data_IF_637659040681
#
_entry.id   IF_637659040681
#
_cell.length_a   1.000
_cell.length_b   1.000
_cell.length_c   1.000
_cell.angle_alpha   90.00
_cell.angle_beta   90.00
_cell.angle_gamma   90.00
#
_symmetry.space_group_name_H-M   'P 1'
#
loop_
_entity.id
_entity.type
_entity.pdbx_description
1 polymer ?
#
# COMPACT_ATOMS: atom_id res chain seq x y z
N UNK A 1 26.29 15.24 15.23
CA UNK A 1 25.22 15.09 13.47
C UNK A 1 24.88 14.08 13.22
N UNK A 2 23.05 13.54 13.72
CA UNK A 2 22.94 12.06 13.94
C UNK A 2 22.50 12.19 12.14
N UNK A 3 23.23 11.19 12.22
CA UNK A 3 22.97 10.35 10.64
C UNK A 3 21.35 9.86 10.25
N UNK A 4 20.93 10.80 9.48
CA UNK A 4 19.56 10.39 9.08
C UNK A 4 19.33 9.38 7.87
N UNK A 5 19.46 8.10 8.69
CA UNK A 5 19.18 6.67 8.28
C UNK A 5 18.69 6.55 6.92
N UNK A 6 18.76 5.62 5.64
CA UNK A 6 18.24 5.75 4.70
C UNK A 6 16.50 5.51 5.12
N UNK A 7 16.12 6.29 4.03
CA UNK A 7 14.38 5.50 3.48
C UNK A 7 13.41 6.31 4.53
N UNK A 8 13.76 6.64 5.72
CA UNK A 8 13.09 7.00 6.79
C UNK A 8 12.15 8.49 6.89
N UNK A 9 12.65 9.44 5.79
CA UNK A 9 11.71 10.21 5.72
C UNK A 9 10.09 10.14 4.75
N UNK A 10 10.42 9.20 3.44
CA UNK A 10 9.43 9.40 2.63
C UNK A 10 8.47 8.01 3.43
N UNK A 11 9.06 7.12 4.34
CA UNK A 11 8.27 6.00 4.84
C UNK A 11 7.32 7.13 5.89
N UNK A 12 8.35 7.59 7.23
CA UNK A 12 7.33 8.32 7.85
C UNK A 12 6.33 9.25 7.15
N UNK A 13 6.61 9.93 6.08
CA UNK A 13 5.67 10.77 5.35
C UNK A 13 4.50 9.97 5.18
N UNK A 14 4.70 8.90 4.65
CA UNK A 14 3.85 7.57 4.10
C UNK A 14 2.64 7.45 5.52
N UNK A 15 3.25 6.87 6.35
CA UNK A 15 3.30 6.61 7.88
C UNK A 15 2.30 7.31 8.70
N UNK A 16 2.99 8.86 8.67
CA UNK A 16 2.16 9.83 9.23
C UNK A 16 0.51 10.56 8.67
N UNK A 17 0.95 10.40 7.31
CA UNK A 17 -0.32 10.67 6.56
C UNK A 17 -1.09 10.22 6.22
N UNK A 18 -1.05 8.63 6.22
CA UNK A 18 -2.22 7.60 6.31
C UNK A 18 -2.42 7.16 7.38
N UNK A 19 -1.79 7.40 8.86
CA UNK A 19 -2.14 6.82 10.31
C UNK A 19 -3.32 7.83 10.74
N UNK A 20 -3.31 9.27 9.86
CA UNK A 20 -4.24 10.13 10.10
C UNK A 20 -5.56 9.41 9.27
N UNK A 21 -6.99 9.37 10.35
CA UNK A 21 -8.16 8.66 9.83
C UNK A 21 -8.62 9.69 8.93
N UNK A 22 -8.40 11.04 8.74
CA UNK A 22 -9.05 12.01 8.04
C UNK A 22 -8.36 11.93 6.87
N UNK A 23 -6.77 11.73 7.15
CA UNK A 23 -6.63 11.34 5.48
C UNK A 23 -6.23 10.10 4.70
N UNK A 24 -6.55 9.06 5.63
CA UNK A 24 -6.73 7.55 5.51
C UNK A 24 -8.42 7.72 4.77
N UNK A 25 -9.17 8.25 5.47
CA UNK A 25 -10.57 8.81 4.82
C UNK A 25 -10.49 9.14 3.13
N UNK A 26 -9.85 10.44 3.34
CA UNK A 26 -9.85 10.39 1.42
C UNK A 26 -9.12 9.46 0.30
N UNK A 27 -8.09 9.14 1.28
CA UNK A 27 -7.37 7.84 0.26
C UNK A 27 -9.01 6.76 0.24
N UNK A 28 -9.51 6.40 0.86
CA UNK A 28 -10.24 5.30 1.02
C UNK A 28 -11.97 5.50 -0.10
N UNK A 29 -11.97 7.03 -0.02
CA UNK A 29 -13.07 7.93 -0.90
C UNK A 29 -12.34 7.68 -2.45
N UNK A 30 -11.29 8.17 -2.32
CA UNK A 30 -10.58 8.24 -3.84
C UNK A 30 -10.34 7.11 -4.59
N UNK A 31 -10.46 5.72 -3.88
CA UNK A 31 -10.61 4.02 -4.67
C UNK A 31 -11.47 4.07 -4.41
N UNK A 32 -12.79 4.73 -3.57
CA UNK A 32 -13.99 4.19 -3.30
C UNK A 32 -15.06 5.80 -4.07
N UNK A 33 -14.98 6.09 -4.71
CA UNK A 33 -15.85 7.47 -5.23
C UNK A 33 -17.86 7.54 -4.85
N UNK A 34 -18.24 5.92 -5.18
CA UNK A 34 -19.38 5.34 -4.60
C UNK A 34 -19.48 5.39 -3.29
N UNK A 35 -18.69 5.23 -2.11
CA UNK A 35 -18.99 4.71 -1.25
C UNK A 35 -18.49 6.46 -0.32
N UNK A 36 -19.80 7.17 -0.31
CA UNK A 36 -19.04 8.59 0.28
C UNK A 36 -19.81 8.68 2.01
N UNK A 37 -20.34 7.62 2.40
CA UNK A 37 -21.44 7.75 3.38
C UNK A 37 -20.76 7.33 4.58
N UNK A 38 -19.28 6.53 4.03
CA UNK A 38 -18.31 6.22 4.86
C UNK A 38 -17.39 7.37 5.80
N UNK A 39 -17.40 7.19 7.06
CA UNK A 39 -16.87 7.97 8.41
C UNK A 39 -15.38 7.65 9.07
N UNK A 40 -14.91 8.64 9.34
CA UNK A 40 -13.53 8.18 10.08
C UNK A 40 -13.75 7.39 11.14
N UNK A 41 -14.97 7.16 11.70
CA UNK A 41 -15.11 6.05 12.96
C UNK A 41 -15.39 4.49 12.40
N UNK A 42 -15.77 4.23 11.08
CA UNK A 42 -15.63 2.93 10.08
C UNK A 42 -14.93 2.54 9.77
N UNK A 43 -13.25 3.75 10.01
CA UNK A 43 -12.10 2.92 9.61
C UNK A 43 -11.49 2.45 10.85
N UNK A 44 -10.88 0.93 10.41
CA UNK A 44 -9.63 0.15 11.58
C UNK A 44 -8.59 0.08 10.72
N UNK A 45 -7.69 0.50 11.94
CA UNK A 45 -6.06 0.30 11.00
C UNK A 45 -5.80 -1.23 11.01
N UNK A 46 -5.39 -1.85 10.20
CA UNK A 46 -4.44 -2.94 10.44
C UNK A 46 -2.94 -2.99 10.18
N UNK A 47 -2.05 -3.40 12.05
CA UNK A 47 -0.98 -3.31 11.55
C UNK A 47 -0.40 -4.58 10.93
N UNK A 48 0.09 -4.43 9.86
CA UNK A 48 1.19 -5.14 8.75
C UNK A 48 2.26 -5.62 9.39
N UNK A 49 2.26 -6.90 9.90
CA UNK A 49 3.61 -7.49 10.26
C UNK A 49 4.66 -7.67 9.38
N UNK A 50 5.70 -7.38 9.91
CA UNK A 50 6.78 -7.49 8.73
C UNK A 50 6.66 -8.61 8.39
N UNK A 51 6.80 -9.58 7.34
CA UNK A 51 6.61 -10.68 6.79
C UNK A 51 8.17 -10.91 6.20
N UNK A 52 8.60 -10.29 5.82
CA UNK A 52 10.13 -10.40 5.43
C UNK A 52 11.35 -9.39 6.20
N UNK A 53 12.46 -10.21 6.12
CA UNK A 53 12.93 -10.17 7.05
C UNK A 53 14.53 -8.92 6.45
N UNK A 54 14.53 -7.62 7.24
CA UNK A 54 15.05 -6.54 6.59
C UNK A 54 14.42 -5.78 5.71
N UNK A 55 13.84 -4.58 6.56
CA UNK A 55 13.32 -3.11 5.60
C UNK A 55 12.49 -2.75 6.33
N UNK A 56 12.38 -1.24 6.01
CA UNK A 56 11.61 -0.16 6.45
C UNK A 56 10.67 -0.23 5.23
N UNK A 57 9.54 -0.66 4.95
CA UNK A 57 8.40 -0.70 3.69
C UNK A 57 7.15 0.30 4.46
N UNK A 58 6.91 1.11 3.70
CA UNK A 58 5.79 1.98 3.86
C UNK A 58 4.40 1.07 3.36
N UNK A 59 4.02 0.12 3.52
CA UNK A 59 3.32 -0.72 3.54
C UNK A 59 2.32 -0.97 4.71
N UNK A 60 0.71 -0.36 4.39
CA UNK A 60 -0.55 -0.38 4.82
C UNK A 60 -1.81 -1.38 4.79
N UNK A 61 -2.29 -1.62 5.90
CA UNK A 61 -3.24 -2.12 5.79
C UNK A 61 -4.43 -1.68 6.68
N UNK A 62 -5.74 -1.41 6.13
CA UNK A 62 -6.98 -0.77 6.97
C UNK A 62 -8.61 -1.75 6.62
N UNK A 63 -9.28 -1.62 7.07
CA UNK A 63 -10.59 -2.54 7.10
C UNK A 63 -11.51 -1.13 7.16
N UNK A 64 -12.55 -1.31 5.97
CA UNK A 64 -13.84 -0.67 6.09
C UNK A 64 -14.69 -1.24 6.04
N UNK A 65 -15.87 -1.47 6.84
CA UNK A 65 -17.18 -2.57 6.74
C UNK A 65 -16.28 -3.98 6.52
N UNK A 66 -16.95 -4.49 5.14
CA UNK A 66 -16.35 -5.94 5.26
C UNK A 66 -15.29 -6.12 3.88
N UNK A 67 -14.60 -4.69 3.49
CA UNK A 67 -13.74 -4.73 2.87
C UNK A 67 -12.31 -4.14 3.74
N UNK A 68 -10.74 -5.33 3.01
CA UNK A 68 -9.59 -5.13 3.76
C UNK A 68 -8.96 -4.79 2.58
N UNK A 69 -8.26 -3.40 2.47
CA UNK A 69 -7.21 -2.48 1.85
C UNK A 69 -6.05 -2.88 1.88
N UNK A 70 -5.29 -3.16 1.10
CA UNK A 70 -3.67 -3.59 1.48
C UNK A 70 -3.00 -2.94 0.18
N UNK A 71 -2.31 -1.48 0.69
CA UNK A 71 -1.53 -0.73 0.10
C UNK A 71 0.17 -1.26 0.25
N UNK A 72 0.85 -1.34 -0.80
CA UNK A 72 2.78 -1.58 -0.82
C UNK A 72 3.06 -0.55 -1.62
N UNK A 73 3.47 -0.06 -0.67
CA UNK A 73 4.42 1.12 -1.80
C UNK A 73 6.10 0.44 -2.49
N UNK A 74 5.56 0.51 -3.75
CA UNK A 74 6.58 0.43 -4.76
C UNK A 74 6.92 1.60 -5.19
N UNK A 75 8.32 1.72 -4.38
CA UNK A 75 9.72 2.90 -4.64
C UNK A 75 10.08 3.37 -5.97
N UNK A 76 11.50 4.18 -6.46
CA UNK A 76 11.44 4.04 -7.43
C UNK A 76 12.05 2.82 -8.57
N UNK A 77 12.38 1.95 -8.27
CA UNK A 77 12.19 0.56 -8.88
C UNK A 77 11.10 -0.09 -8.87
N UNK A 78 10.25 -0.59 -10.64
CA UNK A 78 8.97 -1.50 -10.52
C UNK A 78 9.76 -2.80 -10.21
N UNK A 79 8.92 -3.33 -10.06
CA UNK A 79 9.50 -5.08 -9.52
C UNK A 79 7.52 -5.42 -9.64
N UNK A 80 7.43 -6.40 -9.99
CA UNK A 80 6.71 -7.32 -10.01
C UNK A 80 6.55 -7.97 -9.08
N UNK A 81 7.64 -8.65 -8.41
CA UNK A 81 7.50 -9.50 -6.74
C UNK A 81 6.71 -8.77 -6.11
N UNK A 82 6.37 -7.36 -6.21
CA UNK A 82 5.51 -6.35 -5.28
C UNK A 82 4.22 -7.20 -5.02
N UNK A 83 3.70 -7.71 -5.82
CA UNK A 83 2.54 -8.46 -6.10
C UNK A 83 2.47 -9.51 -5.05
N UNK A 84 3.50 -10.15 -5.32
CA UNK A 84 3.62 -11.61 -4.03
C UNK A 84 4.02 -10.96 -2.93
N UNK A 85 4.54 -9.58 -2.52
CA UNK A 85 4.37 -9.07 -1.06
C UNK A 85 2.99 -8.60 -0.78
N UNK A 86 2.38 -8.14 -1.68
CA UNK A 86 0.60 -8.13 -1.03
C UNK A 86 0.23 -8.90 -0.90
N UNK A 87 -0.01 -10.08 -1.45
CA UNK A 87 -0.16 -11.49 -0.93
C UNK A 87 -0.13 -11.81 0.20
N UNK A 88 1.16 -12.10 0.16
CA UNK A 88 1.89 -12.23 1.63
C UNK A 88 1.41 -11.64 2.66
N UNK A 89 0.89 -9.57 2.62
CA UNK A 89 0.26 -9.40 3.72
C UNK A 89 -0.70 -9.53 3.77
N UNK A 90 -1.56 -10.09 2.64
CA UNK A 90 -3.13 -10.33 2.94
C UNK A 90 -3.47 -11.53 3.66
N UNK A 91 -2.67 -12.97 3.19
CA UNK A 91 -2.56 -14.22 3.88
C UNK A 91 -2.20 -13.71 5.33
N UNK A 92 -1.30 -13.03 5.77
CA UNK A 92 -0.93 -12.99 7.37
C UNK A 92 -2.40 -12.48 7.79
N UNK A 93 -2.83 -11.17 6.85
CA UNK A 93 -3.82 -10.43 8.02
C UNK A 93 -4.86 -10.69 7.97
N UNK A 94 -5.57 -11.96 7.17
CA UNK A 94 -6.54 -13.27 7.64
C UNK A 94 -6.42 -13.82 8.58
N UNK A 95 -4.81 -15.02 8.45
CA UNK A 95 -4.33 -15.30 9.87
C UNK A 95 -4.67 -14.85 10.85
N UNK A 96 -4.70 -13.35 11.22
CA UNK A 96 -4.72 -12.53 12.53
C UNK A 96 -6.11 -12.29 12.66
N UNK A 97 -6.84 -12.11 11.66
CA UNK A 97 -8.11 -11.78 11.67
C UNK A 97 -8.67 -12.96 12.18
N UNK A 98 -8.53 -14.17 11.46
CA UNK A 98 -9.31 -15.48 12.61
C UNK A 98 -8.56 -15.59 13.76
N UNK A 99 -7.28 -15.12 14.42
CA UNK A 99 -6.99 -15.72 15.69
C UNK A 99 -8.24 -14.50 16.46
N UNK A 100 -7.72 -13.49 15.77
CA UNK A 100 -8.83 -12.36 16.89
C UNK A 100 -10.19 -12.49 17.19
N UNK A 101 -10.78 -12.80 15.57
CA UNK A 101 -12.10 -13.34 15.87
C UNK A 101 -12.84 -14.61 16.56
N UNK A 102 -11.67 -15.64 16.68
CA UNK A 102 -12.11 -16.90 16.86
C UNK A 102 -12.61 -17.63 16.05
N UNK A 103 -12.36 -17.53 14.72
CA UNK A 103 -12.81 -18.23 13.90
C UNK A 103 -12.12 -19.77 13.30
N UNK A 104 -13.33 -20.55 13.84
CA UNK A 104 -12.37 -21.87 13.70
C UNK A 104 -12.75 -22.57 12.17
N UNK A 105 -10.92 -22.68 11.19
CA UNK A 105 -10.96 -22.87 9.80
C UNK A 105 -10.96 -24.24 10.04
N UNK A 106 -11.10 -25.20 11.38
CA UNK A 106 -11.46 -27.12 11.03
C UNK A 106 -12.91 -27.11 11.30
N UNK A 107 -13.45 -25.85 11.32
CA UNK A 107 -14.91 -26.31 11.88
C UNK A 107 -15.60 -26.44 10.43
N UNK A 108 -16.57 -26.96 10.74
CA UNK A 108 -18.37 -27.13 9.61
C UNK A 108 -18.59 -26.13 9.46
N UNK A 109 -18.55 -24.56 9.99
CA UNK A 109 -19.30 -23.17 9.95
C UNK A 109 -18.17 -23.00 8.94
N UNK A 110 -18.69 -22.23 8.15
CA UNK A 110 -18.38 -21.11 6.83
C UNK A 110 -17.37 -20.30 7.33
N UNK A 111 -16.57 -19.77 7.36
CA UNK A 111 -15.68 -18.46 8.13
C UNK A 111 -16.12 -16.96 7.25
N UNK A 112 -15.92 -15.96 7.83
CA UNK A 112 -16.18 -14.70 7.64
C UNK A 112 -15.12 -14.06 6.90
N UNK A 113 -15.06 -13.53 5.81
CA UNK A 113 -13.66 -12.91 5.36
C UNK A 113 -14.29 -11.50 4.83
N UNK A 114 -13.36 -10.95 5.01
CA UNK A 114 -13.26 -9.57 4.54
C UNK A 114 -12.93 -9.49 3.01
N UNK A 115 -13.53 -8.46 2.04
CA UNK A 115 -13.19 -8.43 0.72
C UNK A 115 -11.66 -8.08 0.21
N UNK A 116 -11.09 -8.71 -0.28
CA UNK A 116 -9.53 -7.95 -0.10
C UNK A 116 -9.26 -7.34 -1.26
N UNK A 117 -8.81 -5.67 -1.48
CA UNK A 117 -8.69 -5.26 -1.76
C UNK A 117 -7.23 -4.84 -2.12
N UNK A 118 -5.98 -4.89 -3.00
CA UNK A 118 -4.55 -5.14 -3.07
C UNK A 118 -4.24 -3.98 -4.34
N UNK A 119 -3.54 -2.74 -3.96
CA UNK A 119 -3.22 -2.04 -4.21
C UNK A 119 -1.92 -1.25 -3.98
N UNK A 120 -0.71 -0.95 -5.32
CA UNK A 120 0.22 -0.95 -5.67
C UNK A 120 0.48 1.03 -5.88
N UNK A 121 1.06 1.34 -4.53
CA UNK A 121 1.71 3.11 -5.23
C UNK A 121 2.89 3.16 -6.06
N UNK A 122 2.88 3.35 -6.86
CA UNK A 122 3.97 3.66 -8.06
C UNK A 122 4.45 5.01 -7.88
N UNK A 123 5.74 5.53 -6.67
CA UNK A 123 6.48 6.57 -7.31
C UNK A 123 7.15 7.14 -8.28
N UNK A 124 7.62 6.01 -8.73
CA UNK A 124 8.75 5.79 -9.66
C UNK A 124 8.55 6.57 -11.39
N UNK A 125 9.61 6.85 -11.98
CA UNK A 125 9.91 7.50 -13.22
C UNK A 125 10.00 5.94 -13.92
N UNK A 126 8.48 5.66 -14.58
CA UNK A 126 8.21 4.87 -15.81
C UNK A 126 7.09 5.65 -16.92
N UNK A 127 8.02 5.22 -18.33
CA UNK A 127 6.91 5.63 -19.69
C UNK A 127 5.38 5.06 -19.46
N UNK A 128 5.58 3.58 -19.20
CA UNK A 128 4.13 3.07 -19.24
C UNK A 128 4.01 2.23 -17.92
N UNK A 129 3.42 2.57 -17.24
CA UNK A 129 2.97 2.06 -16.21
C UNK A 129 1.60 1.17 -16.11
N UNK A 130 1.33 -0.44 -15.99
CA UNK A 130 -0.02 -0.99 -16.28
C UNK A 130 -0.99 -0.79 -14.67
N UNK A 131 -2.09 -0.70 -15.69
CA UNK A 131 -3.41 -0.32 -14.75
C UNK A 131 -3.60 -1.14 -13.77
N UNK A 132 -2.74 -2.08 -13.75
CA UNK A 132 -3.21 -3.45 -12.97
C UNK A 132 -2.43 -4.89 -13.29
N UNK A 133 -1.90 -5.27 -12.67
CA UNK A 133 -0.96 -6.71 -12.99
C UNK A 133 -1.74 -7.69 -11.99
N UNK A 134 -1.46 -8.98 -12.98
CA UNK A 134 -2.28 -10.05 -12.23
C UNK A 134 -1.43 -11.36 -12.61
N UNK A 135 -0.97 -12.19 -11.22
CA UNK A 135 -0.70 -13.43 -10.78
C UNK A 135 -0.07 -14.24 -11.99
N UNK A 136 -1.41 -14.47 -12.61
CA UNK A 136 -1.07 -15.26 -13.89
C UNK A 136 -0.66 -15.16 -15.10
N UNK A 137 -0.41 -13.64 -15.63
CA UNK A 137 0.26 -12.82 -16.56
C UNK A 137 1.06 -12.76 -16.05
N UNK A 138 2.18 -12.15 -14.88
CA UNK A 138 3.20 -11.63 -14.40
C UNK A 138 4.47 -13.41 -14.07
N UNK A 139 3.57 -13.98 -13.91
CA UNK A 139 4.43 -15.12 -13.00
C UNK A 139 4.03 -16.98 -13.71
N UNK A 140 3.14 -16.88 -14.77
CA UNK A 140 2.78 -17.94 -15.10
C UNK A 140 2.16 -17.87 -16.79
N UNK A 141 3.39 -16.69 -17.66
CA UNK A 141 2.54 -16.46 -18.86
C UNK A 141 1.11 -16.95 -19.26
N UNK A 142 -0.08 -16.32 -18.58
CA UNK A 142 -1.14 -16.12 -18.68
C UNK A 142 -1.71 -17.72 -18.22
N UNK A 143 -1.29 -18.71 -18.23
CA UNK A 143 -1.24 -19.90 -18.11
C UNK A 143 -2.52 -19.77 -16.71
N UNK A 144 -3.95 -20.66 -17.01
CA UNK A 144 -5.12 -21.03 -16.20
C UNK A 144 -4.17 -21.58 -14.63
N UNK A 145 -4.73 -20.89 -13.92
CA UNK A 145 -3.63 -21.14 -12.56
C UNK A 145 -5.02 -21.02 -11.07
N UNK A 146 -5.02 -21.68 -10.12
CA UNK A 146 -6.07 -22.48 -9.46
C UNK A 146 -5.85 -20.97 -8.44
N UNK A 147 -4.95 -20.06 -8.36
CA UNK A 147 -5.52 -19.02 -7.64
C UNK A 147 -5.31 -17.81 -8.37
N UNK A 148 -5.94 -16.63 -8.79
CA UNK A 148 -5.64 -15.84 -9.59
C UNK A 148 -5.85 -14.77 -8.52
N UNK A 149 -4.52 -13.46 -8.47
CA UNK A 149 -4.80 -11.94 -7.74
C UNK A 149 -4.75 -11.09 -8.56
N UNK A 150 -5.15 -10.17 -8.51
CA UNK A 150 -5.23 -8.81 -9.42
C UNK A 150 -4.64 -7.72 -7.92
N UNK A 151 -3.79 -6.97 -8.51
CA UNK A 151 -3.45 -5.69 -7.74
C UNK A 151 -3.33 -4.81 -8.82
N UNK A 152 -4.27 -3.28 -8.34
CA UNK A 152 -4.51 -2.49 -9.05
C UNK A 152 -3.32 -1.10 -8.88
N UNK A 153 -2.88 -0.77 -9.84
CA UNK A 153 -1.49 -0.08 -9.54
C UNK A 153 -2.05 1.48 -9.34
N UNK A 154 -1.52 2.12 -8.35
CA UNK A 154 -2.37 3.77 -8.19
C UNK A 154 -0.70 4.28 -8.49
N UNK A 155 -0.86 5.68 -10.00
CA UNK A 155 0.12 5.86 -10.55
C UNK A 155 -0.28 7.54 -10.99
N UNK A 156 0.50 8.67 -11.57
CA UNK A 156 0.40 9.29 -12.00
C UNK A 156 -0.02 10.71 -10.94
N UNK A 157 0.15 11.73 -11.51
CA UNK A 157 -0.18 13.09 -10.90
C UNK A 157 -1.75 13.50 -11.14
N UNK A 158 -1.98 13.61 -9.46
CA UNK A 158 -4.06 14.09 -9.93
C UNK A 158 -3.93 15.08 -8.57
N UNK A 159 -5.05 15.91 -8.21
CA UNK A 159 -5.07 16.44 -7.68
C UNK A 159 -5.72 15.50 -6.02
N UNK A 160 -6.22 14.88 -6.05
CA UNK A 160 -6.45 13.75 -5.08
C UNK A 160 -5.04 13.50 -4.01
N UNK A 161 -5.39 12.69 -2.80
CA UNK A 161 -4.24 12.77 -2.28
C UNK A 161 -3.50 11.67 -2.36
N UNK A 162 -3.77 10.85 -3.58
CA UNK A 162 -2.82 9.91 -3.74
C UNK A 162 -1.75 10.20 -5.03
N UNK A 163 -2.46 11.22 -6.03
CA UNK A 163 -1.50 11.84 -6.78
C UNK A 163 -0.78 12.68 -6.04
N UNK A 164 -1.49 13.47 -5.06
CA UNK A 164 0.11 14.47 -4.15
C UNK A 164 0.95 13.92 -3.42
N UNK A 165 0.76 12.27 -3.04
CA UNK A 165 1.71 11.86 -2.02
C UNK A 165 2.41 11.38 -3.49
N UNK A 166 2.41 10.70 -4.61
CA UNK A 166 3.55 11.15 -5.74
C UNK A 166 3.86 11.88 -6.01
N UNK A 167 2.92 13.21 -6.37
CA UNK A 167 4.56 14.37 -6.75
C UNK A 167 5.20 14.45 -5.44
N UNK A 168 4.54 14.36 -4.25
CA UNK A 168 6.08 14.56 -3.17
C UNK A 168 6.93 13.65 -3.24
N UNK A 169 6.36 12.46 -3.56
CA UNK A 169 8.02 11.25 -3.83
C UNK A 169 8.57 11.83 -5.20
N UNK A 170 7.88 12.20 -6.03
CA UNK A 170 8.76 12.51 -7.24
C UNK A 170 9.46 13.84 -6.90
N UNK A 171 9.47 14.58 -6.46
CA UNK A 171 9.90 15.95 -5.97
C UNK A 171 11.49 15.74 -5.13
N UNK A 172 10.58 15.01 -4.19
CA UNK A 172 11.34 14.62 -3.08
C UNK A 172 12.84 13.49 -3.72
N UNK A 173 12.38 12.74 -4.55
CA UNK A 173 13.60 12.29 -5.66
C UNK A 173 14.39 12.50 -6.42
N UNK A 174 13.74 14.05 -7.05
CA UNK A 174 14.35 14.87 -7.42
C UNK A 174 15.70 15.92 -6.73
N UNK A 175 15.31 16.09 -5.55
CA UNK A 175 16.22 16.98 -4.52
C UNK A 175 17.23 16.23 -4.29
N UNK A 176 16.43 14.93 -3.44
CA UNK A 176 17.26 13.96 -3.62
C UNK A 176 18.63 13.47 -4.19
N UNK A 177 18.63 13.66 -5.07
CA UNK A 177 19.41 13.15 -6.65
C UNK A 177 20.66 14.43 -6.57
N UNK A 178 19.80 15.71 -6.16
CA UNK A 178 20.87 17.02 -6.14
C UNK A 178 21.51 17.23 -4.83
N UNK A 179 20.56 17.21 -3.78
CA UNK A 179 21.46 17.34 -2.77
C UNK A 179 21.79 16.13 -2.02
N UNK A 180 21.81 15.24 -1.99
CA UNK A 180 21.96 13.99 -1.33
C UNK A 180 20.80 13.85 -0.41
N UNK A 181 21.09 13.43 0.75
CA UNK A 181 20.25 12.99 2.05
C UNK A 181 20.57 14.22 3.21
N UNK A 182 19.98 15.39 2.88
CA UNK A 182 20.28 16.36 4.06
C UNK A 182 18.72 17.04 4.25
N UNK A 183 19.06 18.03 4.72
CA UNK A 183 18.11 18.87 5.68
C UNK A 183 17.81 19.75 4.20
N UNK A 184 18.71 20.26 3.69
CA UNK A 184 17.89 20.78 2.37
C UNK A 184 17.43 20.57 1.19
N UNK A 185 17.28 18.88 1.25
CA UNK A 185 16.84 17.87 0.24
C UNK A 185 15.06 17.99 1.35
N UNK A 186 15.32 18.10 2.21
CA UNK A 186 13.62 18.29 2.43
C UNK A 186 12.84 19.90 2.78
N UNK A 187 14.04 20.58 2.80
CA UNK A 187 13.71 22.36 2.77
C UNK A 187 12.94 21.88 1.14
N UNK A 188 13.46 21.95 0.33
CA UNK A 188 13.25 22.07 -1.08
C UNK A 188 12.47 21.13 -1.25
N UNK A 189 11.22 20.49 -0.68
CA UNK A 189 10.78 19.63 -1.22
C UNK A 189 9.72 20.02 -0.42
N UNK A 190 9.26 20.36 0.37
CA UNK A 190 8.09 21.71 1.02
C UNK A 190 7.96 22.85 0.52
#
# INVERSE_FOLDING_TARGET
MEDITKGKIKDSVFTDLFRNKKYLLQLYQTLHPEDKEVTENQLEDITLKHIMVDGDYNDMGFSVGNHLLILVESQSTWSYNIMIRALMYMIQTYHDYFQRTGQNLYGSKKVTLLKPELYVIFTGDRKAVPDRISLSEEFFQGEDVSIEAKVKVLYGESEDIIGQYIIFCKVYNKQRKKFGRTEKTINETI
#
